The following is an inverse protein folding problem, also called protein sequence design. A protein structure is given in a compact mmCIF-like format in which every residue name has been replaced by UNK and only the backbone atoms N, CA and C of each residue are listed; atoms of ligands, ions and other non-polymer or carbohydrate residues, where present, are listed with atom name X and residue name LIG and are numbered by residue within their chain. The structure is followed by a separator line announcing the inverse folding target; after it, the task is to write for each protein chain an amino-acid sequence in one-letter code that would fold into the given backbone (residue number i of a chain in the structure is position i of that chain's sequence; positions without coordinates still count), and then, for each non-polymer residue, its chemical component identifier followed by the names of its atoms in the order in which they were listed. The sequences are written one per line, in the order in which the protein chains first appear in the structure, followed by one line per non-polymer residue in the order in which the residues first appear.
data_IF_054831767445
#
_entry.id   IF_054831767445
#
_cell.length_a   1.000
_cell.length_b   1.000
_cell.length_c   1.000
_cell.angle_alpha   90.00
_cell.angle_beta   90.00
_cell.angle_gamma   90.00
#
_symmetry.space_group_name_H-M   'P 1'
#
loop_
_entity.id
_entity.type
_entity.pdbx_description
1 polymer ?
#
# COMPACT_ATOMS: atom_id res chain seq x y z
N UNK A 1 -13.12 22.79 -3.44
CA UNK A 1 -12.40 21.61 -4.56
C UNK A 1 -12.56 20.15 -3.98
N UNK A 2 -13.16 19.57 -4.72
CA UNK A 2 -13.55 18.08 -3.96
C UNK A 2 -12.37 16.77 -4.88
N UNK A 3 -11.43 17.13 -4.54
CA UNK A 3 -10.56 16.21 -4.96
C UNK A 3 -10.75 14.70 -3.65
N UNK A 4 -11.04 14.99 -2.82
CA UNK A 4 -11.21 13.61 -1.49
C UNK A 4 -12.43 12.98 -2.44
N UNK A 5 -13.80 13.52 -3.02
CA UNK A 5 -14.13 13.01 -3.46
C UNK A 5 -14.32 11.96 -4.57
N UNK A 6 -12.85 12.05 -5.57
CA UNK A 6 -12.70 10.73 -6.25
C UNK A 6 -11.97 9.79 -5.99
N UNK A 7 -10.87 9.93 -5.00
CA UNK A 7 -10.60 8.84 -4.57
C UNK A 7 -11.41 7.95 -3.35
N UNK A 8 -12.19 8.59 -2.73
CA UNK A 8 -13.20 7.85 -1.70
C UNK A 8 -14.12 7.31 -2.44
N UNK A 9 -14.86 8.03 -3.65
CA UNK A 9 -15.88 6.48 -4.64
C UNK A 9 -14.70 5.43 -5.22
N UNK A 10 -13.74 5.33 -5.44
CA UNK A 10 -12.89 4.27 -6.01
C UNK A 10 -12.64 3.20 -4.56
N UNK A 11 -12.72 3.72 -3.50
CA UNK A 11 -12.37 2.82 -2.18
C UNK A 11 -13.72 2.49 -2.12
N UNK A 12 -14.75 3.16 -2.03
CA UNK A 12 -16.41 2.81 -1.95
C UNK A 12 -16.75 2.01 -3.41
N UNK A 13 -16.03 2.01 -4.63
CA UNK A 13 -16.39 0.94 -5.73
C UNK A 13 -15.94 -0.69 -5.19
N UNK A 14 -14.16 -0.27 -4.81
CA UNK A 14 -13.67 -1.65 -4.50
C UNK A 14 -14.39 -2.24 -3.36
N UNK A 15 -14.48 -1.44 -2.09
CA UNK A 15 -15.24 -2.10 -1.19
C UNK A 15 -17.00 -2.74 -1.32
N UNK A 16 -17.37 -1.92 -2.23
CA UNK A 16 -18.66 -2.40 -2.75
C UNK A 16 -18.63 -3.69 -3.34
N UNK A 17 -17.64 -3.80 -4.67
CA UNK A 17 -17.09 -5.06 -4.96
C UNK A 17 -17.06 -6.12 -4.26
N UNK A 18 -16.15 -6.02 -3.14
CA UNK A 18 -15.80 -7.27 -1.98
C UNK A 18 -16.80 -7.41 -1.59
N UNK A 19 -17.69 -6.10 -1.01
CA UNK A 19 -19.28 -7.15 -0.27
C UNK A 19 -20.06 -8.01 -0.92
N UNK A 20 -20.21 -7.47 -2.21
CA UNK A 20 -20.97 -8.35 -3.22
C UNK A 20 -20.64 -9.80 -3.72
N UNK A 21 -18.94 -9.43 -4.06
CA UNK A 21 -18.43 -11.56 -3.66
C UNK A 21 -18.53 -12.21 -2.43
N UNK A 22 -18.39 -11.68 -1.34
CA UNK A 22 -18.52 -11.95 -0.26
C UNK A 22 -19.77 -12.82 -0.02
N UNK A 23 -20.63 -12.68 -0.60
CA UNK A 23 -21.89 -13.67 -1.01
C UNK A 23 -21.92 -14.93 -1.80
N UNK A 24 -21.15 -14.91 -1.85
CA UNK A 24 -21.03 -16.28 -2.90
C UNK A 24 -19.90 -17.13 -2.27
N UNK A 25 -20.17 -17.32 -1.22
CA UNK A 25 -18.96 -18.62 -0.98
C UNK A 25 -19.10 -19.54 -1.11
N UNK A 26 -18.38 -20.00 -2.13
CA UNK A 26 -18.06 -21.61 -2.53
C UNK A 26 -16.52 -21.99 -1.79
N UNK A 27 -16.39 -23.07 -1.52
CA UNK A 27 -14.52 -23.85 -0.99
C UNK A 27 -14.17 -24.37 -2.43
N UNK A 28 -12.83 -23.79 -2.55
CA UNK A 28 -12.07 -25.28 -3.37
C UNK A 28 -10.65 -25.00 -2.29
N UNK A 29 -9.78 -25.97 -2.62
CA UNK A 29 -8.50 -25.79 -1.28
C UNK A 29 -7.16 -25.33 -3.01
N UNK A 30 -5.91 -25.32 -1.50
CA UNK A 30 -4.79 -25.12 -2.06
C UNK A 30 -4.24 -26.16 -2.67
N UNK A 31 -3.12 -25.75 -3.37
CA UNK A 31 -1.89 -26.07 -4.08
C UNK A 31 -0.51 -25.12 -4.14
N UNK A 32 -0.15 -25.54 -2.64
CA UNK A 32 1.04 -24.67 -2.00
C UNK A 32 1.86 -25.13 -3.46
N UNK A 33 2.38 -24.45 -4.51
CA UNK A 33 3.54 -24.60 -5.40
C UNK A 33 5.03 -23.31 -4.39
N UNK A 34 5.88 -24.24 -4.46
CA UNK A 34 7.12 -23.31 -4.01
C UNK A 34 7.46 -22.45 -4.99
N UNK A 35 6.87 -20.92 -5.88
CA UNK A 35 7.20 -20.46 -6.36
C UNK A 35 8.66 -19.30 -6.14
N UNK A 36 9.01 -19.30 -7.60
CA UNK A 36 10.16 -18.23 -7.24
C UNK A 36 9.13 -16.55 -7.07
N UNK A 37 9.75 -15.56 -6.29
CA UNK A 37 9.43 -14.55 -6.13
C UNK A 37 8.59 -13.96 -7.06
N UNK A 38 6.97 -13.61 -6.55
CA UNK A 38 6.10 -13.25 -7.56
C UNK A 38 6.35 -12.10 -7.94
N UNK A 39 5.94 -11.86 -9.25
CA UNK A 39 6.09 -9.59 -9.46
C UNK A 39 5.17 -9.10 -8.42
N UNK A 40 4.34 -9.57 -7.67
CA UNK A 40 3.12 -9.15 -6.47
C UNK A 40 4.68 -8.85 -5.52
N UNK A 41 4.59 -10.08 -5.69
CA UNK A 41 6.40 -9.87 -4.17
C UNK A 41 7.22 -8.57 -4.59
N UNK A 42 7.84 -8.40 -5.55
CA UNK A 42 8.46 -7.65 -5.61
C UNK A 42 7.75 -6.27 -5.64
N UNK A 43 6.60 -6.29 -6.22
CA UNK A 43 5.50 -4.89 -5.64
C UNK A 43 5.70 -4.16 -4.04
N UNK A 44 5.50 -5.62 -3.38
CA UNK A 44 5.10 -5.36 -2.39
C UNK A 44 6.43 -5.10 -1.23
N UNK A 45 7.19 -5.41 -1.87
CA UNK A 45 8.37 -5.28 -1.41
C UNK A 45 8.79 -3.16 -1.44
N UNK A 46 8.59 -2.74 -2.96
CA UNK A 46 8.56 -1.74 -3.33
C UNK A 46 7.71 -0.94 -2.15
N UNK A 47 6.44 -1.19 -1.79
CA UNK A 47 5.91 -0.34 -0.90
C UNK A 47 6.58 -0.80 0.01
N UNK A 48 6.89 -1.45 1.33
CA UNK A 48 7.45 -1.71 2.16
C UNK A 48 8.92 -1.10 2.49
N UNK A 49 9.55 -0.93 1.59
CA UNK A 49 11.24 0.02 1.33
C UNK A 49 10.58 1.52 1.42
N UNK A 50 9.37 1.92 0.15
CA UNK A 50 9.10 3.40 0.76
C UNK A 50 8.47 3.77 1.94
N UNK A 51 7.67 2.82 2.65
CA UNK A 51 7.04 3.05 4.27
C UNK A 51 8.68 3.21 5.44
N UNK A 52 9.82 2.06 4.80
CA UNK A 52 11.15 2.26 5.42
C UNK A 52 11.79 3.42 5.60
N UNK A 53 11.46 3.81 4.30
CA UNK A 53 12.11 5.11 4.53
C UNK A 53 11.70 6.62 4.01
N UNK A 54 10.69 6.42 4.58
CA UNK A 54 10.00 7.35 5.47
C UNK A 54 9.75 7.39 6.79
N UNK A 55 9.96 6.38 7.39
CA UNK A 55 9.96 5.95 8.48
C UNK A 55 11.40 6.55 9.31
N UNK A 56 12.63 6.20 8.64
CA UNK A 56 14.01 6.52 8.82
C UNK A 56 13.60 8.08 8.85
N UNK A 57 13.57 8.44 7.63
CA UNK A 57 13.72 10.09 7.89
C UNK A 57 12.31 10.88 8.60
N UNK A 58 11.52 11.05 9.34
CA UNK A 58 10.35 10.87 10.01
C UNK A 58 11.60 11.05 11.66
N UNK A 59 12.03 9.71 11.74
CA UNK A 59 13.06 9.09 13.17
C UNK A 59 13.97 10.24 12.86
N UNK A 60 14.63 10.75 11.78
CA UNK A 60 15.52 11.30 11.97
C UNK A 60 15.75 13.00 12.90
N UNK A 61 14.07 13.47 12.86
CA UNK A 61 13.81 14.44 13.63
C UNK A 61 13.01 14.51 14.94
N UNK A 62 14.06 14.58 16.65
CA UNK A 62 13.18 14.33 17.29
C UNK A 62 12.23 15.11 18.38
N UNK A 63 12.32 15.96 16.80
CA UNK A 63 10.85 17.06 16.75
C UNK A 63 9.28 16.40 15.75
N UNK A 64 9.73 15.84 15.15
CA UNK A 64 8.78 15.33 14.24
C UNK A 64 8.00 14.07 15.43
N UNK A 65 8.94 12.94 15.23
CA UNK A 65 8.93 12.13 16.52
C UNK A 65 8.18 12.13 17.77
N UNK A 66 8.55 13.91 18.15
CA UNK A 66 7.27 14.00 19.94
C UNK A 66 6.14 14.05 19.67
N UNK A 67 6.37 14.44 17.98
CA UNK A 67 4.52 14.82 17.50
C UNK A 67 3.95 13.94 17.11
N UNK A 68 4.59 12.91 16.30
CA UNK A 68 3.84 11.88 16.20
C UNK A 68 4.14 10.47 16.79
N UNK A 69 4.43 10.40 18.01
CA UNK A 69 4.40 9.02 19.05
C UNK A 69 3.62 8.68 18.56
N UNK A 70 2.11 9.11 18.62
CA UNK A 70 0.96 7.85 17.94
C UNK A 70 1.05 7.58 16.80
N UNK A 71 1.24 8.23 15.87
CA UNK A 71 1.46 8.23 14.56
C UNK A 71 2.51 6.72 14.43
N UNK A 72 3.61 6.95 14.74
CA UNK A 72 4.85 6.04 14.36
C UNK A 72 4.05 4.68 14.55
N UNK A 73 3.34 3.77 15.53
CA UNK A 73 2.80 2.33 15.63
C UNK A 73 2.40 2.08 14.35
N UNK A 74 0.93 2.95 13.68
CA UNK A 74 0.78 2.36 12.49
C UNK A 74 1.58 2.51 11.48
N UNK A 75 2.26 3.22 10.86
CA UNK A 75 3.93 2.97 10.06
C UNK A 75 4.08 1.45 10.25
N UNK A 76 4.43 1.32 11.60
CA UNK A 76 5.10 -0.38 11.98
C UNK A 76 3.92 -1.22 11.43
N UNK A 77 2.84 -0.90 11.55
CA UNK A 77 1.79 -1.64 11.71
C UNK A 77 1.65 -2.11 10.62
N UNK A 78 1.80 -0.86 9.08
CA UNK A 78 1.71 -1.23 7.47
C UNK A 78 2.58 -1.84 7.44
N UNK A 79 3.64 -1.75 7.60
CA UNK A 79 5.34 -2.61 7.25
C UNK A 79 4.87 -4.20 7.90
N UNK A 80 4.51 -4.31 9.21
CA UNK A 80 4.33 -5.36 9.29
C UNK A 80 3.59 -6.37 8.97
N UNK A 81 2.55 -5.91 8.46
CA UNK A 81 1.30 -6.29 7.46
C UNK A 81 2.05 -6.95 6.05
N UNK A 82 2.60 -5.83 5.62
CA UNK A 82 3.31 -6.04 4.41
C UNK A 82 4.56 -7.14 4.64
N UNK A 83 5.12 -7.48 5.37
CA UNK A 83 6.16 -8.29 5.29
C UNK A 83 5.30 -9.80 6.13
N UNK A 84 3.91 -9.83 6.16
CA UNK A 84 3.36 -11.12 6.56
C UNK A 84 3.81 -12.19 5.15
N UNK A 85 4.28 -13.30 5.87
CA UNK A 85 4.51 -14.33 4.81
C UNK A 85 3.55 -15.09 4.50
N UNK A 86 2.62 -14.56 5.29
CA UNK A 86 0.93 -15.20 4.93
C UNK A 86 0.18 -14.66 3.88
N UNK A 87 0.61 -13.45 3.48
CA UNK A 87 -0.20 -12.44 2.91
C UNK A 87 0.43 -13.07 1.01
N UNK A 88 0.91 -13.97 0.48
CA UNK A 88 1.52 -14.07 -0.73
C UNK A 88 0.19 -15.39 -0.70
N UNK A 89 0.42 -16.10 0.25
CA UNK A 89 -0.06 -17.42 0.58
C UNK A 89 -1.87 -17.63 0.35
N UNK A 90 -2.36 -16.39 0.58
CA UNK A 90 -3.65 -16.16 1.14
C UNK A 90 -4.24 -16.08 -0.24
N UNK A 91 -5.77 -16.57 -0.34
CA UNK A 91 -6.82 -16.52 -1.49
C UNK A 91 -6.48 -15.04 -1.94
N UNK A 92 -7.15 -15.43 -3.12
CA UNK A 92 -7.13 -14.34 -3.60
C UNK A 92 -7.79 -12.84 -3.15
N UNK A 93 -8.97 -12.96 -2.67
CA UNK A 93 -9.91 -12.11 -1.79
C UNK A 93 -9.09 -11.92 -0.99
N UNK A 94 -8.65 -12.65 0.12
CA UNK A 94 -8.56 -12.55 1.54
C UNK A 94 -6.84 -11.47 1.31
N UNK A 95 -6.42 -11.84 0.37
CA UNK A 95 -5.26 -11.23 0.06
C UNK A 95 -5.45 -9.38 -0.53
N UNK A 96 -6.60 -9.06 -1.10
CA UNK A 96 -7.17 -8.27 -1.56
C UNK A 96 -8.03 -7.30 -0.42
N UNK A 97 -8.46 -7.98 0.51
CA UNK A 97 -9.00 -7.62 1.99
C UNK A 97 -7.83 -6.92 2.70
N UNK A 98 -6.39 -8.11 3.21
CA UNK A 98 -5.32 -7.58 3.65
C UNK A 98 -4.74 -5.93 3.29
N UNK A 99 -4.27 -6.07 1.53
CA UNK A 99 -4.21 -4.93 1.23
C UNK A 99 -4.51 -3.53 1.15
N UNK A 100 -6.18 -3.77 1.63
CA UNK A 100 -7.17 -2.77 2.24
C UNK A 100 -6.89 -2.41 3.31
N UNK A 101 -6.60 -3.07 4.21
CA UNK A 101 -6.15 -3.09 5.92
C UNK A 101 -4.47 -2.13 5.72
N UNK A 102 -3.78 -2.63 4.43
CA UNK A 102 -2.39 -1.81 4.71
C UNK A 102 -2.84 -0.07 3.95
N UNK A 103 -3.61 -0.24 3.24
CA UNK A 103 -4.14 1.22 2.58
C UNK A 103 -5.00 2.21 3.26
N UNK A 104 -5.42 1.57 4.08
CA UNK A 104 -6.34 2.57 5.61
C UNK A 104 -5.18 2.65 5.92
N UNK A 105 -4.28 1.71 6.60
CA UNK A 105 -3.00 2.45 7.74
C UNK A 105 -2.01 3.63 7.21
N UNK A 106 -1.42 3.81 5.79
CA UNK A 106 -1.07 4.01 4.52
C UNK A 106 -2.00 5.74 4.49
N UNK A 107 -3.35 5.49 4.92
CA UNK A 107 -4.34 6.91 4.44
C UNK A 107 -4.36 7.52 6.27
N UNK A 108 -4.14 6.87 6.95
CA UNK A 108 -4.47 7.32 8.19
C UNK A 108 -3.13 8.03 8.35
N UNK A 109 -2.12 7.51 8.24
CA UNK A 109 -0.81 7.95 8.19
C UNK A 109 -0.40 9.36 7.43
N UNK A 110 -1.40 9.61 6.44
CA UNK A 110 -1.19 10.51 4.97
C UNK A 110 -1.97 11.70 5.70
N UNK A 111 -3.39 11.49 6.53
CA UNK A 111 -3.73 12.26 6.99
C UNK A 111 -3.44 12.81 8.09
N UNK A 112 -2.70 11.89 8.82
CA UNK A 112 -1.98 12.59 10.37
C UNK A 112 -0.87 13.57 10.02
N UNK A 113 -0.09 13.03 9.09
CA UNK A 113 1.16 13.60 9.09
C UNK A 113 1.38 14.87 7.84
N UNK A 114 0.33 15.13 6.96
CA UNK A 114 -0.29 16.12 6.45
C UNK A 114 -1.15 17.25 7.17
N UNK A 115 -1.77 16.79 8.12
CA UNK A 115 -2.08 17.82 9.20
C UNK A 115 -1.31 18.50 10.13
N UNK A 116 -0.04 18.32 10.21
CA UNK A 116 1.09 19.23 10.80
C UNK A 116 1.96 20.00 9.79
N UNK A 117 1.74 21.39 9.74
CA UNK A 117 2.33 22.33 8.81
C UNK A 117 4.11 21.87 8.86
N UNK A 118 4.64 22.13 10.16
CA UNK A 118 5.70 21.47 10.16
C UNK A 118 6.50 20.67 9.77
N UNK A 119 5.90 19.44 9.57
CA UNK A 119 5.96 18.18 9.10
C UNK A 119 6.06 17.83 7.65
N UNK A 120 4.71 18.74 7.52
CA UNK A 120 5.33 18.64 5.71
C UNK A 120 6.18 19.85 5.14
N UNK A 121 5.91 20.84 6.24
CA UNK A 121 7.93 21.50 5.56
C UNK A 121 9.09 20.79 5.54
N UNK A 122 9.25 20.35 6.45
CA UNK A 122 10.60 19.70 6.96
C UNK A 122 10.58 18.11 5.99
N UNK A 123 9.42 17.04 5.41
CA UNK A 123 9.77 15.96 5.40
C UNK A 123 8.52 15.77 4.08
N UNK A 124 7.97 16.74 3.02
CA UNK A 124 7.11 17.31 2.21
C UNK A 124 7.67 15.83 1.25
N UNK A 125 9.04 16.33 0.47
CA UNK A 125 9.41 15.37 -0.68
C UNK A 125 9.21 13.54 0.08
N UNK A 126 9.45 13.30 1.43
CA UNK A 126 9.47 11.92 1.44
C UNK A 126 7.94 11.35 1.56
N UNK A 127 6.87 12.72 2.47
CA UNK A 127 5.55 12.42 2.42
C UNK A 127 4.81 11.88 1.06
N UNK A 128 5.54 12.08 -0.15
CA UNK A 128 4.87 11.63 -1.60
C UNK A 128 5.19 9.86 -1.48
N UNK A 129 6.07 9.34 -0.95
CA UNK A 129 5.88 7.86 -0.48
C UNK A 129 4.51 7.50 0.07
N UNK A 130 3.87 8.04 1.18
CA UNK A 130 2.76 7.78 1.08
C UNK A 130 1.81 7.46 -0.36
N UNK A 131 1.43 8.75 -1.16
CA UNK A 131 0.96 8.57 -2.31
C UNK A 131 1.04 7.10 -2.95
N UNK A 132 3.22 7.17 -3.55
CA UNK A 132 3.45 6.30 -4.02
C UNK A 132 2.71 4.86 -3.96
N UNK A 133 2.74 5.00 -2.48
CA UNK A 133 2.95 3.54 -1.72
C UNK A 133 1.17 3.05 -2.18
N UNK A 134 0.47 3.90 -1.49
CA UNK A 134 -1.16 4.00 -2.42
C UNK A 134 -1.61 3.70 -3.46
N UNK A 135 -0.80 4.09 -4.46
CA UNK A 135 -1.08 3.93 -5.75
C UNK A 135 -0.82 2.36 -6.29
N UNK A 136 0.75 2.16 -5.22
CA UNK A 136 1.08 0.81 -5.48
C UNK A 136 -0.38 -0.37 -4.94
N UNK A 137 -0.21 -0.21 -4.35
CA UNK A 137 -1.46 -0.83 -3.44
C UNK A 137 -3.06 -1.08 -4.77
N UNK A 138 -3.08 -0.13 -4.90
CA UNK A 138 -4.43 0.05 -5.82
C UNK A 138 -4.00 -0.58 -7.18
N UNK A 139 -2.62 -0.26 -7.68
CA UNK A 139 -2.51 -1.16 -9.18
C UNK A 139 -2.17 -2.75 -9.04
N UNK A 140 -1.41 -3.01 -8.01
CA UNK A 140 -1.52 -4.56 -7.45
C UNK A 140 -2.66 -5.15 -7.23
N UNK A 141 -4.18 -4.01 -6.34
CA UNK A 141 -5.21 -4.88 -5.66
C UNK A 141 -6.09 -5.19 -7.37
N UNK A 142 -5.97 -4.45 -7.91
CA UNK A 142 -6.33 -4.11 -9.87
C UNK A 142 -6.02 -5.32 -10.19
N UNK A 143 -4.41 -5.89 -10.58
CA UNK A 143 -3.98 -6.69 -10.95
C UNK A 143 -4.89 -8.02 -10.42
N UNK A 144 -4.70 -8.14 -9.04
CA UNK A 144 -5.31 -9.36 -8.42
C UNK A 144 -6.60 -9.85 -8.86
N UNK A 145 -7.55 -8.52 -8.99
CA UNK A 145 -8.65 -8.87 -9.26
C UNK A 145 -9.07 -9.72 -10.81
N UNK A 146 -8.07 -8.88 -11.49
CA UNK A 146 -8.32 -9.09 -13.40
C UNK A 146 -7.71 -10.47 -13.46
N UNK A 147 -7.27 -11.28 -12.90
CA UNK A 147 -6.32 -12.30 -13.00
C UNK A 147 -6.98 -14.04 -14.02
N UNK A 148 -7.69 -13.28 -14.79
CA UNK A 148 -8.08 -14.37 -16.25
C UNK A 148 -7.01 -14.23 -17.42
N UNK A 149 -6.49 -13.11 -17.71
CA UNK A 149 -5.49 -13.44 -18.38
C UNK A 149 -4.05 -12.49 -17.92
N UNK A 150 -3.15 -12.68 -18.95
CA UNK A 150 -1.80 -12.97 -18.78
C UNK A 150 -1.27 -11.03 -18.25
N UNK A 151 -1.68 -10.45 -17.64
CA UNK A 151 -1.63 -9.04 -17.45
C UNK A 151 -0.81 -8.89 -16.38
N UNK A 152 0.28 -9.26 -16.57
CA UNK A 152 1.37 -9.47 -15.43
C UNK A 152 1.91 -8.13 -15.88
N UNK A 153 1.71 -7.39 -17.17
CA UNK A 153 2.52 -6.11 -18.07
C UNK A 153 1.61 -5.01 -18.15
N UNK A 154 0.44 -4.51 -17.11
CA UNK A 154 0.30 -3.44 -17.36
C UNK A 154 1.21 -2.07 -17.19
N UNK A 155 1.00 -1.68 -18.06
CA UNK A 155 2.38 -0.29 -18.62
C UNK A 155 2.23 0.27 -17.19
N UNK A 156 1.13 0.80 -16.70
CA UNK A 156 0.65 1.51 -15.35
C UNK A 156 1.71 0.72 -14.14
N UNK A 157 1.72 -0.51 -14.11
CA UNK A 157 2.61 -0.81 -12.55
C UNK A 157 3.72 -0.93 -13.16
N UNK A 158 4.00 -0.93 -14.33
CA UNK A 158 5.86 -1.00 -14.50
C UNK A 158 6.14 0.42 -14.45
N UNK A 159 5.35 1.25 -14.84
CA UNK A 159 5.99 3.25 -14.91
C UNK A 159 5.45 3.54 -13.00
N UNK A 160 4.93 2.73 -12.53
CA UNK A 160 5.21 3.07 -11.06
C UNK A 160 6.08 2.48 -10.17
N UNK A 161 6.47 1.07 -10.65
CA UNK A 161 7.56 0.33 -10.28
C UNK A 161 8.69 1.67 -10.40
N UNK A 162 9.26 1.88 -11.53
CA UNK A 162 10.26 3.06 -12.02
C UNK A 162 10.11 4.32 -11.04
N UNK A 163 8.99 5.07 -10.86
CA UNK A 163 9.14 5.98 -10.05
C UNK A 163 9.01 6.00 -8.49
N UNK A 164 8.67 4.49 -7.95
CA UNK A 164 8.82 4.23 -6.45
C UNK A 164 10.49 4.04 -6.47
N UNK A 165 10.49 3.51 -7.37
CA UNK A 165 12.21 2.98 -6.95
C UNK A 165 13.15 4.53 -7.19
N UNK A 166 12.94 5.34 -8.66
CA UNK A 166 13.33 7.15 -8.28
C UNK A 166 13.60 7.11 -7.79
N UNK A 167 12.38 7.48 -6.67
CA UNK A 167 11.66 8.09 -5.35
C UNK A 167 12.95 7.69 -3.99
N UNK A 168 13.06 6.51 -3.98
CA UNK A 168 13.99 5.68 -3.31
C UNK A 168 15.46 6.02 -3.16
N UNK A 169 15.48 6.27 -4.61
CA UNK A 169 17.30 7.05 -4.70
C UNK A 169 17.64 8.21 -4.95
N UNK A 170 16.42 9.01 -4.20
CA UNK A 170 16.61 10.36 -4.33
C UNK A 170 16.58 10.55 -2.73
N UNK A 171 17.97 10.57 -1.79
CA UNK A 171 18.35 10.54 -0.87
C UNK A 171 18.54 12.12 -0.65
#
# INVERSE_FOLDING_TARGET
MPLKAVGQRRVDQIVAALRNAGSARGKLPEQLETRSPSRRSEDLEIVHRLLEDLEQDLSSSAETLRSHYGTMPILKTAQQLLAAPELEQQSRYQFIDSLGEIFECIRELEDELTACTDTLVRHSYKLQHLDLAMQMLTEVSAEALNSDDDTSKTPRLHNLRTACEHALTLQ
#
